data_IF_805002883107
#
_entry.id   IF_805002883107
#
_cell.length_a   1.000
_cell.length_b   1.000
_cell.length_c   1.000
_cell.angle_alpha   90.00
_cell.angle_beta   90.00
_cell.angle_gamma   90.00
#
_symmetry.space_group_name_H-M   'P 1'
#
loop_
_entity.id
_entity.type
_entity.pdbx_description
1 polymer ?
#
# COMPACT_ATOMS: atom_id res chain seq x y z
N UNK A 1 15.07 20.68 7.64
CA UNK A 1 13.74 20.69 7.89
C UNK A 1 12.63 20.95 7.34
N UNK A 2 12.74 21.10 6.10
CA UNK A 2 11.74 20.99 5.19
C UNK A 2 11.06 19.53 4.71
N UNK A 3 12.33 18.61 4.88
CA UNK A 3 11.68 17.46 4.32
C UNK A 3 11.16 16.78 5.35
N UNK A 4 11.53 16.86 6.67
CA UNK A 4 10.61 16.41 8.01
C UNK A 4 9.04 17.51 7.85
N UNK A 5 8.91 18.30 7.55
CA UNK A 5 7.34 19.16 6.99
C UNK A 5 6.69 17.73 6.38
N UNK A 6 7.10 17.51 4.92
CA UNK A 6 6.60 17.26 3.85
C UNK A 6 6.63 15.81 4.17
N UNK A 7 7.35 14.92 5.22
CA UNK A 7 6.90 14.10 5.78
C UNK A 7 5.84 13.67 6.83
N UNK A 8 5.84 14.50 7.81
CA UNK A 8 4.36 14.60 8.72
C UNK A 8 2.97 14.93 7.96
N UNK A 9 3.47 15.86 6.58
CA UNK A 9 2.46 16.37 5.59
C UNK A 9 1.93 14.66 5.30
N UNK A 10 2.64 13.99 4.73
CA UNK A 10 2.28 12.79 4.19
C UNK A 10 1.55 12.07 5.40
N UNK A 11 2.13 11.50 6.79
CA UNK A 11 1.58 10.88 8.17
C UNK A 11 0.07 11.53 7.94
N UNK A 12 -0.09 12.76 7.49
CA UNK A 12 -1.67 13.54 8.17
C UNK A 12 -2.47 13.09 7.19
N UNK A 13 -1.80 12.74 5.54
CA UNK A 13 -2.37 12.51 4.54
C UNK A 13 -2.99 11.18 4.46
N UNK A 14 -2.00 10.39 4.62
CA UNK A 14 -1.81 8.53 4.42
C UNK A 14 -2.62 7.90 5.73
N UNK A 15 -2.72 8.49 6.96
CA UNK A 15 -2.98 7.95 8.12
C UNK A 15 -3.81 8.80 9.11
N UNK A 16 -4.32 8.02 9.65
CA UNK A 16 -5.26 8.74 10.73
C UNK A 16 -4.48 9.01 12.07
N UNK A 17 -2.54 9.46 12.12
CA UNK A 17 -2.38 9.32 13.19
C UNK A 17 -2.55 10.71 13.01
N UNK A 18 -3.16 11.76 14.31
CA UNK A 18 -3.34 13.00 14.43
C UNK A 18 -2.01 14.18 14.29
N UNK A 19 -1.65 14.82 13.16
CA UNK A 19 -1.10 15.88 13.22
C UNK A 19 -2.06 17.30 13.46
N UNK A 20 -1.72 17.76 15.02
CA UNK A 20 -2.56 18.83 15.72
C UNK A 20 -1.80 19.87 16.14
N UNK A 21 -2.59 21.07 16.54
CA UNK A 21 -2.03 22.09 17.47
C UNK A 21 -0.86 22.69 16.71
N UNK A 22 0.20 23.28 17.75
CA UNK A 22 1.40 24.22 17.37
C UNK A 22 2.00 22.97 16.07
N UNK A 23 2.46 22.10 15.80
CA UNK A 23 2.82 21.15 15.36
C UNK A 23 2.32 21.18 13.81
N UNK A 24 0.88 21.41 13.62
CA UNK A 24 0.24 21.23 12.44
C UNK A 24 0.46 22.80 11.80
N UNK A 25 0.25 23.72 12.58
CA UNK A 25 0.57 25.46 12.49
C UNK A 25 2.55 25.28 11.81
N UNK A 26 3.33 24.56 12.28
CA UNK A 26 4.25 24.57 11.78
C UNK A 26 4.82 24.10 10.64
N UNK A 27 4.04 22.59 10.68
CA UNK A 27 4.14 21.69 9.21
C UNK A 27 3.73 22.75 8.55
N UNK A 28 2.64 23.13 8.05
CA UNK A 28 1.87 23.90 7.28
C UNK A 28 1.12 23.71 6.05
N UNK A 29 0.54 23.83 5.67
CA UNK A 29 -0.20 23.46 4.27
C UNK A 29 0.44 24.26 3.12
N UNK A 30 0.76 23.70 1.46
CA UNK A 30 0.47 24.59 -0.01
C UNK A 30 -0.03 23.19 -0.80
N UNK A 31 -0.46 23.37 -1.71
CA UNK A 31 -0.50 22.71 -2.67
C UNK A 31 0.96 22.22 -2.99
N UNK A 32 2.19 22.73 -3.19
CA UNK A 32 3.38 22.35 -3.72
C UNK A 32 4.02 21.11 -2.68
N UNK A 33 3.37 21.46 -1.16
CA UNK A 33 4.01 20.63 -0.02
C UNK A 33 3.50 19.39 -0.07
N UNK A 34 1.97 19.59 -0.34
CA UNK A 34 1.22 18.47 -0.65
C UNK A 34 1.76 17.01 -1.84
N UNK A 35 2.34 18.10 -3.11
CA UNK A 35 2.38 17.63 -3.94
C UNK A 35 4.08 16.61 -3.56
N UNK A 36 4.91 17.30 -3.15
CA UNK A 36 6.22 17.15 -2.35
C UNK A 36 6.35 15.55 -1.18
N UNK A 37 5.17 15.71 -0.24
CA UNK A 37 4.88 14.95 0.35
C UNK A 37 4.72 13.40 0.05
N UNK A 38 4.11 13.15 -1.23
CA UNK A 38 4.24 12.13 -2.07
C UNK A 38 6.00 11.03 -2.51
N UNK A 39 6.51 12.00 -2.33
CA UNK A 39 8.05 11.31 -2.07
C UNK A 39 7.95 10.24 -0.74
N UNK A 40 7.16 10.66 0.44
CA UNK A 40 7.58 9.95 1.76
C UNK A 40 6.33 8.77 1.80
N UNK A 41 5.68 8.52 0.82
CA UNK A 41 4.57 7.32 0.65
C UNK A 41 5.51 6.50 1.21
N UNK A 42 6.39 5.64 0.82
CA UNK A 42 7.58 4.64 0.99
C UNK A 42 7.57 4.47 2.65
N UNK A 43 7.59 5.64 3.39
CA UNK A 43 8.44 6.20 4.41
C UNK A 43 7.23 5.75 5.53
N UNK A 44 5.75 5.82 4.72
CA UNK A 44 4.50 6.10 5.90
C UNK A 44 4.14 4.54 5.79
N UNK A 45 5.19 3.49 5.06
CA UNK A 45 5.42 2.22 4.74
C UNK A 45 6.00 1.69 6.00
N UNK A 46 6.75 2.16 6.51
CA UNK A 46 7.66 2.35 7.88
C UNK A 46 6.40 1.81 9.40
N UNK A 47 5.66 3.54 8.83
CA UNK A 47 4.91 3.36 10.12
C UNK A 47 4.07 1.99 10.25
N UNK A 48 3.70 1.85 8.70
CA UNK A 48 2.38 0.73 9.05
C UNK A 48 3.13 -0.76 9.29
N UNK A 49 4.39 -0.99 8.77
CA UNK A 49 5.29 -2.21 8.64
C UNK A 49 5.32 -2.22 10.19
N UNK A 50 5.90 -1.35 11.27
CA UNK A 50 6.42 -1.10 12.34
C UNK A 50 4.95 -1.51 13.19
N UNK A 51 4.05 -1.30 12.89
CA UNK A 51 2.54 -1.13 13.67
C UNK A 51 1.94 -2.92 13.48
N UNK A 52 2.14 -3.23 12.05
CA UNK A 52 1.62 -4.93 11.41
C UNK A 52 2.74 -5.52 12.37
N UNK A 53 4.20 -5.63 12.46
CA UNK A 53 5.20 -5.97 12.68
C UNK A 53 5.11 -6.31 14.30
N UNK A 54 4.87 -5.51 15.12
CA UNK A 54 4.30 -5.50 16.89
C UNK A 54 3.61 -5.73 16.97
N UNK A 55 2.33 -5.38 16.50
CA UNK A 55 1.19 -6.60 16.87
C UNK A 55 1.46 -7.80 16.02
N UNK A 56 1.69 -8.03 15.23
CA UNK A 56 1.91 -9.47 14.59
C UNK A 56 2.65 -10.38 15.75
N UNK A 57 3.91 -10.03 15.74
CA UNK A 57 5.30 -10.45 16.83
C UNK A 57 4.12 -10.63 18.13
N UNK A 58 3.74 -9.43 18.54
CA UNK A 58 3.27 -9.37 19.82
C UNK A 58 2.18 -10.77 20.34
N UNK A 59 0.88 -10.68 19.35
CA UNK A 59 0.46 -12.02 19.36
C UNK A 59 0.73 -13.53 19.18
N UNK A 60 1.49 -13.27 18.15
CA UNK A 60 2.34 -14.41 18.16
C UNK A 60 2.51 -15.05 19.08
N UNK A 61 3.56 -14.48 19.90
CA UNK A 61 4.11 -14.60 20.94
C UNK A 61 3.00 -14.88 22.60
N UNK A 62 1.93 -13.67 22.28
CA UNK A 62 1.23 -14.01 23.64
C UNK A 62 0.14 -15.60 23.07
N UNK A 63 0.08 -15.87 22.32
CA UNK A 63 -1.00 -16.76 21.63
C UNK A 63 0.21 -18.36 21.49
N UNK A 64 1.15 -18.08 21.52
CA UNK A 64 2.10 -19.40 21.40
C UNK A 64 1.98 -20.59 22.40
N UNK A 65 1.89 -21.92 22.86
CA UNK A 65 2.28 -22.41 21.62
C UNK A 65 1.21 -23.25 20.56
N UNK A 66 -0.13 -21.75 20.41
CA UNK A 66 -0.99 -22.48 19.73
C UNK A 66 -0.80 -22.32 18.08
N UNK A 67 -1.51 -23.11 17.72
CA UNK A 67 -0.95 -23.60 15.84
C UNK A 67 -2.05 -22.37 15.00
N UNK A 68 -3.25 -21.75 15.57
CA UNK A 68 -3.51 -20.86 14.80
C UNK A 68 -3.09 -19.03 15.57
N UNK A 69 -1.91 -19.26 16.52
CA UNK A 69 -1.59 -18.04 16.66
C UNK A 69 -1.22 -17.36 15.06
N UNK A 70 -0.65 -18.03 14.44
CA UNK A 70 -0.28 -17.14 13.11
C UNK A 70 -1.36 -16.19 12.46
N UNK A 71 -2.62 -17.28 12.00
CA UNK A 71 -4.07 -17.13 11.43
C UNK A 71 -4.35 -15.87 12.33
N UNK A 72 -4.65 -15.33 13.96
CA UNK A 72 -5.10 -14.14 14.43
C UNK A 72 -3.88 -13.20 14.66
N UNK A 73 -2.84 -13.70 14.71
CA UNK A 73 -1.87 -12.42 14.26
C UNK A 73 -1.84 -11.34 12.45
N UNK A 74 -1.91 -12.30 12.14
CA UNK A 74 -2.24 -11.87 10.63
C UNK A 74 -3.68 -11.16 10.53
N UNK A 75 -4.85 -11.57 10.81
CA UNK A 75 -5.82 -10.80 11.09
C UNK A 75 -5.87 -9.20 11.61
N UNK A 76 -5.44 -9.27 13.05
CA UNK A 76 -5.38 -8.48 14.01
C UNK A 76 -4.62 -6.72 13.69
N UNK A 77 -3.01 -7.71 12.89
CA UNK A 77 -2.12 -7.07 12.31
C UNK A 77 -2.60 -6.00 11.38
N UNK A 78 -3.14 -7.05 10.64
CA UNK A 78 -4.04 -6.19 9.38
C UNK A 78 -5.36 -5.63 9.87
N UNK A 79 -6.29 -5.56 10.55
CA UNK A 79 -6.83 -4.93 11.47
C UNK A 79 -6.69 -3.39 11.90
N UNK A 80 -4.86 -3.65 12.40
CA UNK A 80 -4.11 -2.30 13.17
C UNK A 80 -4.00 -1.57 11.91
N UNK A 81 -3.73 -2.21 10.60
CA UNK A 81 -3.21 -1.35 9.65
C UNK A 81 -3.82 -0.40 8.83
N UNK A 82 -5.57 -1.34 8.75
CA UNK A 82 -6.56 -0.40 7.97
C UNK A 82 -7.21 0.70 9.10
N UNK A 83 -7.16 0.33 10.60
CA UNK A 83 -7.65 1.57 11.21
C UNK A 83 -6.27 2.61 10.98
N UNK A 84 -5.07 2.49 11.31
CA UNK A 84 -4.04 3.78 10.97
C UNK A 84 -4.03 4.14 9.68
N UNK A 85 -4.46 3.10 8.66
CA UNK A 85 -4.50 4.27 7.47
C UNK A 85 -6.26 5.00 6.90
N UNK A 86 -7.44 4.47 7.81
CA UNK A 86 -8.48 4.74 7.73
C UNK A 86 -9.47 3.86 6.77
N UNK A 87 -8.74 2.98 5.96
CA UNK A 87 -9.07 2.41 5.13
C UNK A 87 -9.06 2.89 3.72
N UNK A 88 -8.12 3.68 3.47
CA UNK A 88 -8.23 4.04 1.99
C UNK A 88 -7.62 3.70 1.38
N UNK A 89 -7.11 2.72 1.36
CA UNK A 89 -6.26 1.89 0.51
C UNK A 89 -7.50 0.49 -0.05
N UNK A 90 -8.10 0.30 0.43
CA UNK A 90 -8.92 -0.67 0.62
C UNK A 90 -10.46 -0.27 -0.06
N UNK A 91 -10.62 1.31 0.51
CA UNK A 91 -11.71 1.98 -0.44
C UNK A 91 -11.27 1.96 -2.32
N UNK A 92 -10.07 2.69 -2.61
CA UNK A 92 -9.62 2.42 -3.73
C UNK A 92 -9.68 1.19 -4.44
N UNK A 93 -9.44 -0.32 -3.61
CA UNK A 93 -9.40 -1.07 -4.02
C UNK A 93 -11.10 -1.75 -4.62
N UNK A 94 -11.96 -1.32 -4.04
CA UNK A 94 -13.55 -0.93 -4.07
C UNK A 94 -13.66 -0.49 -4.86
N UNK A 95 -13.59 0.40 -5.21
CA UNK A 95 -14.17 1.59 -6.21
C UNK A 95 -13.43 1.17 -7.35
N UNK A 96 -12.27 0.85 -7.48
CA UNK A 96 -11.42 0.11 -9.08
C UNK A 96 -12.01 -0.59 -9.36
N UNK A 97 -12.39 -1.76 -8.69
CA UNK A 97 -13.05 -2.77 -8.62
C UNK A 97 -14.63 -2.62 -8.91
N UNK A 98 -14.97 -1.91 -8.57
CA UNK A 98 -17.10 -1.67 -8.70
C UNK A 98 -16.97 -0.77 -10.47
N UNK A 99 -15.98 0.41 -10.51
CA UNK A 99 -15.59 0.98 -11.62
C UNK A 99 -15.47 -0.17 -13.20
N UNK A 100 -14.45 -0.46 -12.67
CA UNK A 100 -14.17 -1.56 -14.55
C UNK A 100 -14.44 -2.78 -14.13
N UNK A 101 -15.14 -3.49 -13.17
CA UNK A 101 -16.42 -4.41 -13.30
C UNK A 101 -17.54 -4.18 -13.87
N UNK A 102 -17.89 -3.14 -12.90
CA UNK A 102 -19.50 -2.66 -13.49
C UNK A 102 -19.67 -2.07 -15.04
N UNK A 103 -18.44 -1.27 -15.53
CA UNK A 103 -18.79 -0.94 -17.00
C UNK A 103 -17.28 -1.05 -18.14
N UNK A 104 -17.88 -1.25 -19.32
CA UNK A 104 -16.74 -1.58 -19.98
C UNK A 104 -16.40 0.18 -20.40
N UNK A 105 -17.52 1.28 -20.38
CA UNK A 105 -17.39 2.43 -21.01
C UNK A 105 -16.55 3.40 -19.72
N UNK A 106 -15.74 3.90 -20.45
CA UNK A 106 -14.44 4.84 -19.29
C UNK A 106 -15.29 5.55 -18.41
N UNK A 107 -16.26 6.69 -19.13
CA UNK A 107 -16.64 7.47 -18.12
C UNK A 107 -17.88 7.00 -17.47
N UNK A 108 -18.74 5.72 -17.64
CA UNK A 108 -19.04 5.17 -16.20
C UNK A 108 -18.55 4.89 -15.69
N UNK A 109 -17.58 4.02 -15.68
CA UNK A 109 -16.44 3.68 -14.94
C UNK A 109 -16.13 4.66 -14.44
N UNK A 110 -15.54 5.75 -14.65
CA UNK A 110 -15.05 7.01 -13.71
C UNK A 110 -16.31 6.88 -13.07
N UNK A 111 -17.30 7.52 -13.00
CA UNK A 111 -18.88 7.95 -12.65
C UNK A 111 -19.09 6.97 -11.34
N UNK A 112 -18.84 5.26 -11.73
CA UNK A 112 -18.92 4.40 -10.38
C UNK A 112 -17.83 4.55 -9.56
N UNK A 113 -16.72 4.60 -9.47
CA UNK A 113 -15.68 5.31 -8.87
C UNK A 113 -15.73 6.35 -7.91
N UNK A 114 -16.69 7.15 -8.55
CA UNK A 114 -17.14 8.16 -7.86
C UNK A 114 -18.01 8.10 -6.41
N UNK A 115 -19.21 6.88 -6.94
CA UNK A 115 -20.04 6.91 -5.68
C UNK A 115 -19.96 5.94 -4.35
N UNK A 116 -19.98 6.72 -3.60
CA UNK A 116 -19.53 6.40 -1.85
C UNK A 116 -20.08 4.90 -1.86
N UNK A 117 -21.42 4.42 -2.32
CA UNK A 117 -21.87 2.97 -2.26
C UNK A 117 -21.13 1.75 -2.99
N UNK A 118 -20.84 0.91 -1.92
CA UNK A 118 -20.08 -0.41 -2.85
C UNK A 118 -20.91 -1.46 -3.43
N UNK A 119 -20.69 -1.54 -4.38
CA UNK A 119 -21.02 -2.39 -5.78
C UNK A 119 -20.97 -4.20 -5.00
N UNK A 120 -20.92 -4.90 -5.94
CA UNK A 120 -20.91 -6.37 -5.96
C UNK A 120 -19.25 -6.57 -5.66
N UNK A 121 -19.14 -6.01 -7.32
CA UNK A 121 -17.59 -5.58 -7.80
C UNK A 121 -16.58 -5.81 -6.53
N UNK A 122 -16.50 -4.80 -5.66
CA UNK A 122 -15.94 -3.98 -4.77
C UNK A 122 -16.18 -4.60 -3.88
N UNK A 123 -17.23 -5.30 -3.06
CA UNK A 123 -17.54 -6.29 -2.33
C UNK A 123 -16.64 -7.63 -2.31
N UNK A 124 -16.98 -8.11 -3.48
CA UNK A 124 -16.17 -9.43 -3.64
C UNK A 124 -14.37 -9.10 -3.97
N UNK A 125 -14.02 -7.70 -4.49
CA UNK A 125 -12.51 -7.55 -4.58
C UNK A 125 -11.76 -8.01 -3.22
N UNK A 126 -12.65 -7.07 -1.91
CA UNK A 126 -11.53 -6.90 -0.35
C UNK A 126 -12.34 -7.74 -0.17
N UNK A 127 -12.98 -8.78 -0.10
CA UNK A 127 -13.53 -10.24 0.56
C UNK A 127 -12.19 -11.15 -0.08
N UNK A 128 -11.89 -11.76 -1.24
CA UNK A 128 -11.19 -11.85 -2.02
C UNK A 128 -9.44 -11.05 -1.24
N UNK A 129 -9.55 -10.10 -1.72
CA UNK A 129 -8.22 -9.11 -0.85
C UNK A 129 -7.54 -9.61 0.19
N UNK A 130 -8.43 -9.62 1.38
CA UNK A 130 -8.45 -9.63 2.81
C UNK A 130 -7.92 -11.05 2.60
N UNK A 131 -8.86 -11.97 2.17
CA UNK A 131 -8.84 -13.64 2.60
C UNK A 131 -7.40 -14.09 2.00
N UNK A 132 -6.77 -13.41 0.85
CA UNK A 132 -5.25 -13.54 0.15
C UNK A 132 -4.26 -13.25 1.05
N UNK A 133 -4.25 -11.92 1.46
CA UNK A 133 -3.93 -11.69 2.28
C UNK A 133 -3.32 -12.25 3.95
N UNK A 134 -4.69 -12.41 4.26
CA UNK A 134 -4.55 -13.33 5.39
C UNK A 134 -4.07 -14.85 5.46
N UNK A 135 -4.56 -14.97 4.73
CA UNK A 135 -3.57 -16.70 4.55
C UNK A 135 -2.66 -16.70 4.03
N UNK A 136 -2.22 -15.81 2.94
CA UNK A 136 -0.69 -15.83 2.93
C UNK A 136 0.37 -15.36 3.71
N UNK A 137 -0.10 -14.13 5.08
CA UNK A 137 0.31 -14.01 6.07
C UNK A 137 0.35 -14.98 7.08
N UNK A 138 -0.71 -15.89 7.14
CA UNK A 138 -1.02 -16.95 7.99
C UNK A 138 0.22 -18.39 7.99
N UNK A 139 0.45 -18.22 6.54
CA UNK A 139 1.09 -19.48 6.05
C UNK A 139 2.75 -18.86 6.04
N UNK A 140 2.94 -18.11 5.96
CA UNK A 140 4.57 -17.07 6.38
C UNK A 140 4.71 -17.48 7.55
N UNK A 141 3.88 -17.02 8.51
CA UNK A 141 4.22 -16.92 10.07
C UNK A 141 3.94 -18.40 10.65
N UNK A 142 3.35 -19.24 9.79
CA UNK A 142 3.35 -21.07 10.32
C UNK A 142 4.54 -21.55 10.04
N UNK A 143 5.53 -20.79 9.05
CA UNK A 143 6.88 -21.21 8.67
C UNK A 143 7.80 -20.80 9.64
N UNK A 144 7.67 -19.51 9.91
CA UNK A 144 8.50 -18.54 10.97
C UNK A 144 7.74 -17.65 11.04
N UNK A 145 8.33 -17.27 12.65
CA UNK A 145 7.84 -15.53 12.98
C UNK A 145 8.67 -14.75 12.16
N UNK A 146 10.14 -15.06 12.02
CA UNK A 146 10.72 -13.56 11.13
C UNK A 146 10.23 -13.03 10.23
N UNK A 147 10.04 -14.57 9.11
CA UNK A 147 9.37 -14.58 7.74
C UNK A 147 8.57 -13.95 7.62
N UNK A 148 7.49 -13.95 8.60
CA UNK A 148 6.09 -13.21 8.69
C UNK A 148 6.53 -11.64 8.76
N UNK A 149 7.51 -11.40 9.88
CA UNK A 149 7.99 -10.09 10.48
C UNK A 149 8.71 -9.08 8.81
N UNK A 150 9.67 -10.23 7.92
CA UNK A 150 10.34 -9.45 6.93
C UNK A 150 8.97 -9.00 5.42
N UNK A 151 8.16 -10.65 5.77
CA UNK A 151 7.50 -10.06 4.94
C UNK A 151 6.40 -8.86 5.04
N UNK A 152 5.86 -8.54 6.16
CA UNK A 152 5.42 -7.66 6.79
C UNK A 152 6.23 -6.18 6.23
N UNK A 153 7.23 -6.34 6.65
CA UNK A 153 8.15 -5.05 6.33
C UNK A 153 9.05 -4.35 5.22
N UNK A 154 8.89 -5.42 4.01
CA UNK A 154 9.09 -5.53 2.95
C UNK A 154 7.84 -5.36 2.00
N UNK A 155 6.89 -6.06 1.99
CA UNK A 155 5.42 -5.22 1.67
C UNK A 155 5.10 -4.41 1.69
N UNK A 156 4.70 -3.74 2.90
CA UNK A 156 4.26 -2.05 3.57
C UNK A 156 5.14 -0.94 2.78
N UNK A 157 6.48 -1.17 2.76
CA UNK A 157 7.40 -0.25 2.47
C UNK A 157 7.23 -0.50 0.58
N UNK A 158 7.31 -1.73 0.20
CA UNK A 158 7.57 -1.73 -1.06
C UNK A 158 6.43 -1.48 -2.51
N UNK A 159 5.09 -2.04 -1.84
CA UNK A 159 3.49 -1.72 -2.45
C UNK A 159 3.60 0.01 -2.48
N UNK A 160 4.14 0.76 -1.40
CA UNK A 160 3.49 2.16 -1.52
C UNK A 160 4.82 3.14 -2.40
N UNK A 161 5.76 2.37 -3.06
CA UNK A 161 7.09 2.87 -3.63
C UNK A 161 5.61 2.72 -5.23
N UNK A 162 5.12 1.60 -5.58
CA UNK A 162 4.96 1.49 -6.91
C UNK A 162 3.88 2.06 -7.41
N UNK A 163 2.78 2.43 -6.96
CA UNK A 163 2.37 3.67 -6.98
C UNK A 163 2.64 5.10 -7.40
N UNK A 164 3.95 5.43 -6.76
CA UNK A 164 4.30 6.64 -7.50
C UNK A 164 4.99 6.25 -9.33
N UNK A 165 5.30 5.30 -9.10
CA UNK A 165 5.73 4.64 -11.26
C UNK A 165 4.15 5.18 -11.60
N UNK A 166 3.09 4.77 -11.53
CA UNK A 166 2.13 5.58 -11.82
C UNK A 166 1.58 7.02 -12.07
N UNK A 167 1.90 7.53 -11.00
CA UNK A 167 1.67 9.06 -11.33
C UNK A 167 2.84 9.38 -12.27
N UNK A 168 4.06 9.00 -12.36
CA UNK A 168 5.07 9.49 -13.41
C UNK A 168 4.63 8.73 -14.56
N UNK A 169 3.73 8.04 -15.11
CA UNK A 169 3.80 7.43 -16.21
C UNK A 169 2.62 7.67 -16.83
N UNK A 170 1.34 7.54 -16.25
CA UNK A 170 0.03 8.15 -16.90
C UNK A 170 -0.42 9.15 -16.25
N UNK A 171 -1.63 9.89 -17.14
CA UNK A 171 -1.74 11.40 -16.75
C UNK A 171 -3.23 11.06 -16.22
N UNK A 172 -3.24 11.56 -14.61
CA UNK A 172 -4.40 11.57 -13.74
C UNK A 172 -6.01 12.10 -14.78
N UNK A 173 -6.88 11.49 -14.27
CA UNK A 173 -8.07 11.54 -15.18
C UNK A 173 -9.30 11.49 -13.98
N UNK A 174 -9.16 11.81 -12.67
CA UNK A 174 -10.17 11.87 -11.89
C UNK A 174 -10.10 13.31 -12.12
N UNK A 175 -11.70 13.77 -11.70
CA UNK A 175 -12.51 15.12 -11.31
C UNK A 175 -11.56 15.87 -10.53
N UNK A 176 -11.06 16.61 -11.67
CA UNK A 176 -10.00 17.76 -11.04
C UNK A 176 -10.79 19.07 -10.55
N UNK A 177 -11.57 19.32 -9.91
CA UNK A 177 -12.39 20.76 -9.03
C UNK A 177 -12.73 20.00 -7.82
N UNK A 178 -12.91 18.62 -7.38
CA UNK A 178 -13.09 17.94 -6.06
C UNK A 178 -12.44 17.26 -6.00
N UNK A 179 -11.23 16.54 -6.80
CA UNK A 179 -10.64 15.73 -5.80
C UNK A 179 -9.24 16.02 -4.57
N UNK A 180 -9.42 15.36 -3.53
CA UNK A 180 -8.28 16.04 -2.88
C UNK A 180 -7.14 15.31 -3.06
N UNK A 181 -7.02 14.24 -3.68
CA UNK A 181 -5.89 14.04 -4.19
C UNK A 181 -4.85 14.55 -4.96
N UNK A 182 -5.97 15.10 -6.16
CA UNK A 182 -5.24 15.83 -7.19
C UNK A 182 -3.54 16.72 -6.98
N UNK A 183 -3.69 17.24 -6.02
CA UNK A 183 -2.18 18.11 -6.19
C UNK A 183 -1.14 16.55 -5.52
N UNK A 184 -1.21 15.40 -5.04
CA UNK A 184 -0.58 14.40 -4.96
C UNK A 184 -0.20 13.66 -6.16
N UNK A 185 -1.54 13.51 -7.10
CA UNK A 185 -0.78 13.11 -8.14
C UNK A 185 -1.11 13.71 -9.53
N UNK A 186 -0.45 14.89 -9.47
CA UNK A 186 -0.51 15.77 -10.73
C UNK A 186 1.07 15.34 -11.42
N UNK A 187 1.87 15.38 -10.44
CA UNK A 187 2.89 15.04 -11.50
C UNK A 187 4.42 14.88 -9.85
N UNK A 188 4.98 13.72 -10.13
CA UNK A 188 6.19 13.57 -9.44
C UNK A 188 7.58 13.68 -9.94
N UNK A 189 8.17 14.40 -9.06
CA UNK A 189 9.88 15.00 -10.05
C UNK A 189 10.75 13.59 -9.62
N UNK A 190 11.64 13.90 -10.93
CA UNK A 190 12.36 12.70 -10.32
C UNK A 190 13.51 12.77 -9.32
N UNK A 191 13.74 13.70 -8.77
CA UNK A 191 14.01 13.74 -6.67
C UNK A 191 13.44 13.77 -6.29
N UNK A 192 11.72 13.76 -6.65
CA UNK A 192 10.64 13.14 -5.22
C UNK A 192 10.71 11.68 -5.50
N UNK A 193 10.56 11.14 -6.92
CA UNK A 193 10.75 9.90 -6.85
C UNK A 193 12.43 9.42 -6.26
N UNK A 194 13.51 9.48 -6.58
CA UNK A 194 14.70 9.20 -5.98
C UNK A 194 14.10 9.19 -4.48
N UNK A 195 13.93 9.90 -3.50
CA UNK A 195 13.44 10.07 -2.09
C UNK A 195 12.27 8.93 -1.71
N UNK A 196 11.33 8.52 -2.44
CA UNK A 196 10.94 7.57 -2.40
C UNK A 196 11.63 6.10 -2.53
N UNK A 197 12.47 6.25 -3.66
CA UNK A 197 13.65 4.78 -3.18
C UNK A 197 14.16 4.77 -2.39
N UNK A 198 14.81 5.91 -2.17
CA UNK A 198 16.03 5.65 -0.59
C UNK A 198 15.28 5.21 0.54
N UNK A 199 13.90 5.48 0.93
CA UNK A 199 13.33 4.95 1.86
C UNK A 199 12.96 3.85 1.92
N UNK A 200 13.00 2.77 0.73
CA UNK A 200 13.08 1.75 0.53
C UNK A 200 13.99 0.73 0.98
N UNK A 201 15.43 1.88 0.56
CA UNK A 201 16.80 0.54 1.59
C UNK A 201 17.09 -0.16 1.97
N UNK A 202 17.09 0.92 3.31
CA UNK A 202 17.17 0.22 4.37
C UNK A 202 15.76 -0.80 4.95
N UNK A 203 14.43 -0.94 5.09
CA UNK A 203 13.78 -2.01 5.21
C UNK A 203 14.21 -3.38 3.88
N UNK A 204 14.63 -2.65 3.08
CA UNK A 204 15.08 -4.30 2.18
C UNK A 204 16.29 -4.54 2.15
N UNK A 205 17.03 -3.70 2.88
CA UNK A 205 18.54 -4.54 2.90
C UNK A 205 18.20 -4.89 4.79
N UNK A 206 17.26 -4.63 5.26
CA UNK A 206 16.82 -5.84 6.85
C UNK A 206 16.22 -6.48 6.36
N UNK A 207 15.46 -7.01 4.94
CA UNK A 207 14.74 -8.47 4.85
C UNK A 207 15.91 -9.14 4.14
N UNK A 208 16.88 -8.80 3.29
CA UNK A 208 18.07 -8.89 2.64
C UNK A 208 18.87 -10.22 3.44
N UNK A 209 18.91 -9.29 4.73
CA UNK A 209 20.01 -9.67 5.75
C UNK A 209 19.15 -10.88 6.57
N UNK A 210 17.45 -11.13 6.51
CA UNK A 210 17.40 -11.39 7.68
C UNK A 210 16.74 -12.78 6.98
N UNK A 211 16.57 -12.79 5.76
CA UNK A 211 15.83 -14.15 4.45
C UNK A 211 17.17 -13.98 3.56
N UNK A 212 16.87 -15.34 2.66
CA UNK A 212 17.79 -15.55 1.47
C UNK A 212 17.06 -14.17 0.09
N UNK A 213 18.23 -14.24 -0.74
CA UNK A 213 18.20 -13.25 -2.05
C UNK A 213 17.44 -14.27 -2.86
N UNK A 214 16.60 -15.22 -2.50
CA UNK A 214 15.53 -15.49 -3.40
C UNK A 214 13.95 -14.51 -3.11
N UNK A 215 14.18 -15.09 -1.50
CA UNK A 215 13.02 -14.49 -0.83
C UNK A 215 12.62 -12.95 -1.25
N UNK A 216 13.92 -12.31 -1.33
CA UNK A 216 13.88 -10.94 -1.45
C UNK A 216 13.26 -10.64 -2.95
N UNK A 217 14.20 -11.57 -4.03
CA UNK A 217 13.71 -11.05 -5.65
C UNK A 217 12.73 -11.60 -5.90
N UNK A 218 11.76 -12.72 -5.25
CA UNK A 218 10.76 -13.14 -5.74
C UNK A 218 9.49 -12.91 -5.71
N UNK A 219 9.62 -11.86 -3.82
CA UNK A 219 8.87 -11.10 -3.42
C UNK A 219 8.87 -10.36 -4.11
N UNK A 220 9.85 -9.21 -4.39
CA UNK A 220 9.74 -7.42 -5.17
C UNK A 220 9.26 -7.73 -6.68
N UNK A 221 9.66 -8.93 -6.93
CA UNK A 221 9.51 -9.16 -9.08
C UNK A 221 7.58 -9.41 -9.03
N UNK A 222 6.99 -9.81 -8.07
CA UNK A 222 6.00 -10.35 -8.11
C UNK A 222 4.97 -8.74 -7.57
N UNK A 223 5.43 -9.02 -6.54
CA UNK A 223 4.92 -7.39 -6.18
C UNK A 223 4.87 -5.89 -7.38
N UNK A 224 6.03 -6.01 -8.00
CA UNK A 224 6.03 -5.24 -9.27
C UNK A 224 5.40 -6.14 -9.93
N UNK A 225 5.37 -7.27 -10.47
CA UNK A 225 4.41 -7.50 -11.51
C UNK A 225 3.01 -7.34 -11.65
N UNK A 226 2.69 -7.42 -10.61
CA UNK A 226 1.04 -6.75 -9.97
C UNK A 226 1.40 -5.52 -9.93
N UNK A 227 1.73 -4.55 -9.69
CA UNK A 227 1.55 -3.06 -9.77
C UNK A 227 1.63 -2.68 -11.65
N UNK A 228 2.88 -3.30 -12.30
CA UNK A 228 2.77 -3.38 -13.49
C UNK A 228 1.39 -3.92 -14.14
N UNK A 229 0.85 -4.68 -14.52
CA UNK A 229 -0.78 -5.24 -14.22
C UNK A 229 -1.62 -4.21 -14.30
N UNK A 230 -1.46 -3.71 -12.91
CA UNK A 230 -2.47 -2.77 -12.43
C UNK A 230 -2.04 -1.51 -13.92
N UNK A 231 -1.15 -1.41 -13.39
CA UNK A 231 -0.67 0.29 -14.65
C UNK A 231 -1.09 0.04 -16.21
N UNK A 232 -0.80 -1.24 -16.55
CA UNK A 232 -1.01 -1.68 -17.77
C UNK A 232 -3.16 -1.95 -17.90
N UNK A 233 -3.68 -2.18 -16.86
CA UNK A 233 -5.28 -2.37 -17.04
C UNK A 233 -5.38 -0.71 -17.01
N UNK A 234 -5.21 0.15 -16.23
CA UNK A 234 -5.58 1.68 -16.01
C UNK A 234 -5.05 2.30 -17.08
N UNK A 235 -4.49 2.17 -18.00
CA UNK A 235 -3.95 2.54 -19.13
C UNK A 235 -4.82 2.24 -20.43
N UNK A 236 -4.91 1.14 -20.23
CA UNK A 236 -5.66 0.70 -21.35
C UNK A 236 -7.33 1.06 -21.13
N UNK A 237 -7.99 1.20 -20.13
CA UNK A 237 -9.00 1.25 -19.75
C UNK A 237 -9.76 2.82 -19.04
N UNK A 238 -9.04 3.50 -18.41
CA UNK A 238 -9.03 4.95 -17.95
C UNK A 238 -8.22 5.57 -19.03
N UNK A 239 -7.15 5.53 -19.53
CA UNK A 239 -6.65 6.24 -20.22
C UNK A 239 -5.87 6.95 -19.14
N UNK A 240 -5.64 6.31 -17.92
CA UNK A 240 -4.83 7.14 -16.82
C UNK A 240 -5.41 6.62 -15.61
N UNK A 241 -4.85 7.39 -14.64
CA UNK A 241 -4.95 6.68 -13.15
C UNK A 241 -6.06 8.50 -12.34
N UNK A 242 -6.85 7.58 -10.99
CA UNK A 242 -7.48 8.62 -10.37
C UNK A 242 -6.84 8.25 -9.25
N UNK A 243 -7.28 8.34 -7.67
CA UNK A 243 -6.45 8.44 -6.70
C UNK A 243 -6.96 6.87 -5.82
N UNK A 244 -8.09 6.84 -6.28
CA UNK A 244 -8.28 4.86 -6.49
C UNK A 244 -7.44 4.28 -6.49
N UNK A 245 -6.95 4.42 -7.59
CA UNK A 245 -6.19 3.20 -8.76
C UNK A 245 -4.92 3.00 -7.47
N UNK A 246 -4.15 3.78 -7.32
CA UNK A 246 -3.58 4.37 -6.43
C UNK A 246 -3.41 3.16 -5.55
N UNK A 247 -4.40 3.43 -4.31
CA UNK A 247 -5.01 2.80 -3.45
C UNK A 247 -4.85 1.07 -3.77
N UNK A 248 -5.62 0.85 -4.69
CA UNK A 248 -6.00 -0.76 -5.36
C UNK A 248 -4.27 -0.70 -6.11
N UNK A 249 -3.55 -0.16 -6.41
CA UNK A 249 -1.99 -0.52 -6.49
C UNK A 249 -1.54 -1.11 -5.42
N UNK A 250 -1.10 -0.58 -4.45
CA UNK A 250 -0.60 -0.57 -3.26
C UNK A 250 -1.13 -1.93 -2.78
N UNK A 251 -2.63 -2.36 -2.46
CA UNK A 251 -3.11 -3.23 -2.25
C UNK A 251 -2.86 -4.90 -2.90
N UNK A 252 -2.88 -4.41 -4.49
CA UNK A 252 -2.79 -5.84 -5.50
C UNK A 252 -0.95 -6.14 -5.33
N UNK A 253 -0.17 -5.13 -5.12
CA UNK A 253 1.26 -5.09 -4.99
C UNK A 253 1.72 -5.71 -3.74
N UNK A 254 0.97 -5.18 -2.99
CA UNK A 254 1.31 -6.27 -1.11
C UNK A 254 1.13 -7.14 -1.29
N UNK A 255 -0.30 -7.58 -1.72
CA UNK A 255 -0.37 -9.12 -1.86
C UNK A 255 0.77 -10.18 -2.70
N UNK A 256 1.29 -9.61 -3.74
CA UNK A 256 1.73 -10.11 -4.68
C UNK A 256 3.67 -10.22 -3.92
N UNK A 257 3.50 -9.16 -3.14
CA UNK A 257 4.84 -9.56 -2.27
C UNK A 257 4.67 -10.78 -1.17
N UNK A 258 3.62 -10.63 -0.61
CA UNK A 258 3.58 -11.78 0.61
C UNK A 258 3.28 -13.10 -0.61
N UNK A 259 2.48 -13.30 -2.07
CA UNK A 259 3.06 -14.12 -2.48
C UNK A 259 4.32 -14.46 -3.22
N UNK A 260 4.98 -14.05 -3.51
CA UNK A 260 6.65 -14.20 -3.74
C UNK A 260 7.46 -14.47 -2.81
N UNK A 261 6.90 -14.26 -1.29
CA UNK A 261 7.48 -14.52 -0.39
C UNK A 261 7.01 -15.88 -0.06
N UNK A 262 5.71 -16.28 -0.04
CA UNK A 262 5.23 -17.41 0.19
C UNK A 262 6.15 -18.82 -0.90
N UNK A 263 6.35 -18.31 -1.87
CA UNK A 263 6.33 -19.07 -3.21
C UNK A 263 8.31 -19.52 -3.08
N UNK A 264 8.90 -18.20 -2.49
CA UNK A 264 10.30 -18.59 -2.25
C UNK A 264 10.44 -19.45 -1.20
N UNK A 265 9.97 -20.09 -0.26
CA UNK A 265 9.97 -20.78 1.11
C UNK A 265 10.17 -22.32 0.50
N UNK A 266 10.09 -22.40 -0.05
CA UNK A 266 10.38 -23.45 -1.55
C UNK A 266 11.48 -24.15 -1.48
N UNK A 267 12.81 -22.72 -1.45
CA UNK A 267 14.15 -23.12 -1.85
C UNK A 267 14.65 -22.03 -0.34
N UNK A 268 14.24 -22.11 0.12
CA UNK A 268 14.67 -21.77 1.61
C UNK A 268 15.34 -22.41 2.58
#
# INVERSE_FOLDING_TARGET
MQALRHYLLAVQFFTRIPVTGRLADWVGYSPAMLRASAAHFPGIGWLAALLAAGVYGGLHWALAPNPFAPAAAAVLSTVATVFMTGGFHEDGLADVADGLGGSAQRERALDIMKDSRIGAFGAMALVLALLSKLSLLALLGAHSLAVALSALVGAHVLSRLWPLFIVRSLPHVGDTARSKSKPLADQISSSALATAIVWCFAPLALVWHAQSAIFLIASATLSAAAAAWMARWFARRLQGFTGDCLGATQQVSEIGFYLGAALALRWA
#
